data_IF_777542181652
#
_entry.id   IF_777542181652
#
_cell.length_a   1.000
_cell.length_b   1.000
_cell.length_c   1.000
_cell.angle_alpha   90.00
_cell.angle_beta   90.00
_cell.angle_gamma   90.00
#
_symmetry.space_group_name_H-M   'P 1'
#
loop_
_entity.id
_entity.type
_entity.pdbx_description
1 polymer ?
#
# COMPACT_ATOMS: atom_id res chain seq x y z
N UNK A 1 -24.25 -6.60 -6.32
CA UNK A 1 -23.02 -7.29 -5.55
C UNK A 1 -22.00 -6.94 -5.84
N UNK A 2 -21.16 -7.29 -5.04
CA UNK A 2 -19.84 -6.61 -4.42
C UNK A 2 -18.75 -6.86 -5.50
N UNK A 3 -17.94 -5.71 -5.96
CA UNK A 3 -17.24 -5.94 -7.29
C UNK A 3 -15.81 -7.04 -6.69
N UNK A 4 -15.54 -7.90 -7.50
CA UNK A 4 -14.88 -9.15 -7.40
C UNK A 4 -13.61 -8.11 -7.49
N UNK A 5 -12.57 -8.73 -7.39
CA UNK A 5 -11.27 -8.86 -7.67
C UNK A 5 -10.58 -8.27 -9.56
N UNK A 6 -11.41 -9.55 -9.58
CA UNK A 6 -11.07 -9.67 -11.42
C UNK A 6 -12.30 -8.88 -11.98
N UNK A 7 -13.09 -8.48 -11.77
CA UNK A 7 -13.81 -7.26 -12.80
C UNK A 7 -13.66 -6.12 -12.22
N UNK A 8 -12.70 -5.95 -11.61
CA UNK A 8 -11.70 -4.53 -10.88
C UNK A 8 -10.51 -4.58 -11.72
N UNK A 9 -9.59 -5.82 -11.86
CA UNK A 9 -8.62 -5.86 -12.70
C UNK A 9 -8.74 -5.73 -14.25
N UNK A 10 -9.54 -6.47 -14.43
CA UNK A 10 -10.53 -6.04 -15.98
C UNK A 10 -10.65 -4.59 -16.27
N UNK A 11 -11.33 -3.87 -15.35
CA UNK A 11 -11.84 -2.57 -15.41
C UNK A 11 -10.95 -2.01 -15.88
N UNK A 12 -9.51 -2.32 -15.06
CA UNK A 12 -8.23 -1.10 -15.16
C UNK A 12 -7.38 -1.73 -16.47
N UNK A 13 -7.58 -2.62 -17.02
CA UNK A 13 -6.84 -3.19 -18.02
C UNK A 13 -7.58 -2.97 -19.62
N UNK A 14 -8.98 -2.35 -19.41
CA UNK A 14 -9.69 -2.10 -20.33
C UNK A 14 -9.86 -0.44 -20.84
N UNK A 15 -9.87 0.46 -19.51
CA UNK A 15 -9.78 1.88 -19.22
C UNK A 15 -8.19 2.08 -19.71
N UNK A 16 -7.32 1.40 -19.47
CA UNK A 16 -6.06 1.58 -19.49
C UNK A 16 -5.65 1.30 -21.07
N UNK A 17 -6.14 -0.01 -21.85
CA UNK A 17 -6.01 0.37 -23.20
C UNK A 17 -6.75 1.19 -24.08
N UNK A 18 -8.02 1.38 -23.77
CA UNK A 18 -8.72 2.20 -24.61
C UNK A 18 -8.04 4.31 -24.58
N UNK A 19 -7.20 3.86 -22.73
CA UNK A 19 -6.85 5.10 -22.90
C UNK A 19 -5.59 5.66 -23.56
N UNK A 20 -4.75 4.52 -23.75
CA UNK A 20 -3.67 4.45 -24.79
C UNK A 20 -3.94 4.79 -25.97
N UNK A 21 -5.09 4.19 -26.44
CA UNK A 21 -5.26 4.22 -27.78
C UNK A 21 -6.15 5.41 -27.98
N UNK A 22 -6.87 6.25 -27.13
CA UNK A 22 -7.11 7.42 -27.33
C UNK A 22 -6.74 8.43 -27.60
N UNK A 23 -5.32 8.46 -26.75
CA UNK A 23 -4.20 9.32 -26.47
C UNK A 23 -2.92 9.42 -27.73
N UNK A 24 -2.64 7.96 -28.14
CA UNK A 24 -1.63 7.16 -28.96
C UNK A 24 -1.53 6.74 -29.65
N UNK A 25 -0.81 6.44 -30.91
CA UNK A 25 -0.73 5.29 -31.59
C UNK A 25 0.37 4.35 -30.68
N UNK A 26 -0.65 3.23 -30.18
CA UNK A 26 0.12 1.90 -29.44
C UNK A 26 1.53 1.60 -30.32
N UNK A 27 1.67 1.71 -31.63
CA UNK A 27 2.62 0.87 -32.35
C UNK A 27 3.81 1.88 -32.20
N UNK A 28 3.36 3.45 -31.99
CA UNK A 28 4.78 4.21 -32.22
C UNK A 28 5.68 4.43 -30.58
N UNK A 29 4.22 3.86 -29.29
CA UNK A 29 4.36 3.94 -27.98
C UNK A 29 5.95 2.56 -28.06
N UNK A 30 5.12 1.72 -28.42
CA UNK A 30 5.99 0.36 -28.52
C UNK A 30 7.18 0.85 -29.16
N UNK A 31 7.46 1.51 -30.11
CA UNK A 31 8.92 1.95 -30.66
C UNK A 31 9.71 2.64 -29.92
N UNK A 32 9.23 3.97 -29.58
CA UNK A 32 9.84 4.59 -28.68
C UNK A 32 10.15 4.15 -27.33
N UNK A 33 9.81 3.05 -26.83
CA UNK A 33 10.30 2.29 -25.42
C UNK A 33 10.96 1.83 -26.48
N UNK A 34 11.42 0.78 -27.32
CA UNK A 34 12.21 0.16 -27.60
C UNK A 34 13.89 0.85 -27.83
N UNK A 35 13.09 2.12 -28.90
CA UNK A 35 14.37 2.59 -28.83
C UNK A 35 15.19 3.77 -27.59
N UNK A 36 14.23 4.03 -26.63
CA UNK A 36 14.76 4.28 -25.25
C UNK A 36 15.75 3.26 -24.70
N UNK A 37 15.34 1.88 -24.48
CA UNK A 37 16.04 0.73 -23.83
C UNK A 37 17.03 0.89 -24.51
N UNK A 38 17.36 1.03 -25.94
CA UNK A 38 18.56 0.57 -26.48
C UNK A 38 19.72 1.96 -26.29
N UNK A 39 19.25 3.45 -26.16
CA UNK A 39 19.97 4.07 -25.24
C UNK A 39 20.26 3.84 -23.53
N UNK A 40 20.41 2.84 -23.32
CA UNK A 40 20.99 2.33 -21.69
C UNK A 40 22.42 1.95 -21.94
N UNK A 41 23.18 2.65 -20.56
CA UNK A 41 22.38 3.34 -19.70
C UNK A 41 22.60 4.62 -19.95
N UNK A 42 23.17 6.02 -21.11
CA UNK A 42 23.31 7.13 -21.16
C UNK A 42 22.01 8.47 -21.50
N UNK A 43 20.43 7.45 -20.66
CA UNK A 43 19.39 8.25 -20.37
C UNK A 43 19.08 9.09 -19.41
N UNK A 44 20.01 9.02 -18.20
CA UNK A 44 19.92 9.24 -17.27
C UNK A 44 20.03 11.16 -16.86
N UNK A 45 19.13 11.63 -16.71
CA UNK A 45 18.77 13.49 -16.96
C UNK A 45 18.31 13.10 -15.57
N UNK A 46 19.13 13.30 -14.38
CA UNK A 46 19.07 13.42 -12.49
C UNK A 46 17.37 14.32 -12.53
N UNK A 47 16.87 14.82 -13.63
CA UNK A 47 15.65 15.89 -13.45
C UNK A 47 15.16 16.40 -14.63
N UNK A 48 13.39 16.11 -14.65
CA UNK A 48 12.71 16.08 -15.53
C UNK A 48 12.46 17.22 -15.67
N UNK A 49 12.92 18.56 -16.42
CA UNK A 49 12.34 19.31 -16.78
C UNK A 49 11.04 19.50 -17.12
N UNK A 50 9.60 19.55 -16.84
CA UNK A 50 8.45 19.52 -17.20
C UNK A 50 8.16 20.85 -17.63
N UNK A 51 9.25 21.99 -17.44
CA UNK A 51 8.46 23.26 -18.61
C UNK A 51 9.20 22.60 -19.85
N UNK A 52 10.31 22.32 -20.20
CA UNK A 52 10.72 22.38 -21.64
C UNK A 52 10.39 21.00 -22.20
N UNK A 53 10.12 20.12 -21.43
CA UNK A 53 9.62 18.33 -21.85
C UNK A 53 8.39 18.41 -20.58
N UNK A 54 6.80 18.38 -21.21
CA UNK A 54 6.00 18.07 -20.36
C UNK A 54 5.69 17.00 -20.25
N UNK A 55 4.72 16.33 -18.90
CA UNK A 55 4.69 15.08 -18.55
C UNK A 55 3.74 14.34 -20.01
N UNK A 56 3.79 13.10 -20.13
CA UNK A 56 2.72 12.71 -21.20
C UNK A 56 1.92 12.39 -20.93
N UNK A 57 1.04 12.75 -21.49
CA UNK A 57 -0.83 12.70 -20.93
C UNK A 57 -0.81 11.42 -20.78
N UNK A 58 -0.69 10.16 -21.64
CA UNK A 58 -0.94 8.66 -21.47
C UNK A 58 -0.55 8.37 -20.66
N UNK A 59 0.86 8.69 -19.93
CA UNK A 59 1.30 8.55 -18.61
C UNK A 59 0.79 9.05 -17.50
N UNK A 60 0.10 10.21 -17.63
CA UNK A 60 -0.51 10.79 -16.95
C UNK A 60 -1.88 10.09 -16.17
N UNK A 61 -2.92 9.62 -17.64
CA UNK A 61 -4.22 9.11 -17.02
C UNK A 61 -3.87 7.68 -16.54
N UNK A 62 -2.68 6.44 -17.31
CA UNK A 62 -2.85 5.54 -17.12
C UNK A 62 -2.55 5.47 -15.14
N UNK A 63 -1.22 6.47 -14.87
CA UNK A 63 -1.14 6.86 -13.19
C UNK A 63 -2.12 7.24 -12.82
N UNK A 64 -3.68 8.21 -13.27
CA UNK A 64 -4.82 8.31 -12.44
C UNK A 64 -5.90 7.57 -12.50
N UNK A 65 -5.95 6.92 -13.34
CA UNK A 65 -6.80 5.06 -13.64
C UNK A 65 -5.68 4.09 -12.64
N UNK A 66 -4.35 3.98 -12.54
CA UNK A 66 -3.99 3.01 -11.85
C UNK A 66 -4.35 3.77 -10.01
N UNK A 67 -3.76 5.08 -9.69
CA UNK A 67 -4.35 5.68 -8.67
C UNK A 67 -5.79 5.21 -7.95
N UNK A 68 -7.10 5.26 -8.90
CA UNK A 68 -8.52 5.31 -8.37
C UNK A 68 -8.44 3.63 -7.89
N UNK A 69 -7.99 2.39 -9.07
CA UNK A 69 -8.27 1.44 -8.82
C UNK A 69 -7.48 1.29 -7.75
N UNK A 70 -6.04 1.53 -7.41
CA UNK A 70 -6.04 1.07 -6.30
C UNK A 70 -6.36 1.35 -4.65
N UNK A 71 -6.99 2.91 -5.18
CA UNK A 71 -8.00 3.18 -3.50
C UNK A 71 -9.31 2.87 -3.92
N UNK A 72 -10.20 2.17 -4.59
CA UNK A 72 -11.42 1.40 -4.68
C UNK A 72 -11.21 0.15 -4.55
N UNK A 73 -9.99 -0.57 -5.02
CA UNK A 73 -9.46 -1.74 -4.54
C UNK A 73 -8.98 -1.96 -3.11
N UNK A 74 -8.17 -0.81 -2.23
CA UNK A 74 -8.24 -0.26 -0.82
C UNK A 74 -9.64 -0.14 -0.31
N UNK A 75 -10.33 1.13 0.11
CA UNK A 75 -11.25 1.06 0.62
C UNK A 75 -12.87 0.76 0.23
N UNK A 76 -13.11 0.33 -0.80
CA UNK A 76 -14.29 -0.39 -1.26
C UNK A 76 -14.05 -2.03 -1.62
N UNK A 77 -13.23 -2.58 -2.03
CA UNK A 77 -13.47 -3.88 -2.09
C UNK A 77 -12.81 -4.92 -0.96
N UNK A 78 -11.59 -4.26 0.02
CA UNK A 78 -10.30 -4.69 0.86
C UNK A 78 -11.11 -3.97 2.12
N UNK A 79 -12.31 -3.27 2.12
CA UNK A 79 -12.87 -2.60 3.27
C UNK A 79 -12.39 -3.33 4.61
N UNK A 80 -13.05 -4.17 4.45
CA UNK A 80 -13.32 -4.94 6.12
C UNK A 80 -11.85 -5.87 6.66
N UNK A 81 -11.05 -5.68 5.51
CA UNK A 81 -9.34 -5.53 5.78
C UNK A 81 -8.79 -4.34 6.65
N UNK A 82 -8.98 -3.74 5.79
CA UNK A 82 -8.69 -1.90 5.83
C UNK A 82 -9.32 -1.43 7.50
N UNK A 83 -10.46 -2.05 7.57
CA UNK A 83 -10.86 -1.43 8.79
C UNK A 83 -10.51 -2.15 10.19
N UNK A 84 -9.95 -3.66 10.30
CA UNK A 84 -9.47 -3.92 10.99
C UNK A 84 -8.19 -3.97 11.34
N UNK A 85 -7.52 -3.13 10.31
CA UNK A 85 -6.03 -2.58 9.65
C UNK A 85 -6.07 -1.04 10.92
N UNK A 86 -6.99 -0.51 10.75
CA UNK A 86 -6.89 1.25 11.18
C UNK A 86 -7.27 0.12 12.71
N UNK A 87 -8.64 -0.29 13.22
CA UNK A 87 -8.78 -0.40 14.24
C UNK A 87 -7.85 -1.02 15.22
N UNK A 88 -7.00 -1.64 14.53
CA UNK A 88 -5.74 -2.16 15.42
C UNK A 88 -4.34 -1.20 15.50
N UNK A 89 -4.47 -0.22 14.41
CA UNK A 89 -4.17 1.34 14.52
C UNK A 89 -4.56 2.30 16.19
N UNK A 90 -5.62 1.87 16.39
CA UNK A 90 -6.33 2.46 17.12
C UNK A 90 -6.40 1.84 18.62
N UNK A 91 -6.31 0.89 18.77
CA UNK A 91 -5.84 -0.14 19.94
C UNK A 91 -4.45 0.17 20.73
N UNK A 92 -5.09 0.94 22.14
CA UNK A 92 -4.39 1.78 23.13
C UNK A 92 -2.96 1.84 22.27
N UNK A 93 -2.65 2.47 21.59
CA UNK A 93 -1.48 3.52 20.81
C UNK A 93 -2.39 4.74 21.65
N UNK A 94 -1.10 5.51 21.46
CA UNK A 94 -1.11 7.26 22.11
C UNK A 94 -2.21 7.84 21.09
N UNK A 95 -2.70 7.57 19.65
CA UNK A 95 -3.93 8.20 18.79
C UNK A 95 -5.02 8.30 19.72
N UNK A 96 -5.43 7.30 20.90
CA UNK A 96 -6.32 7.68 21.51
C UNK A 96 -6.34 8.90 22.60
N UNK A 97 -4.98 9.50 22.39
CA UNK A 97 -4.72 10.74 23.76
C UNK A 97 -4.72 11.80 23.17
N UNK A 98 -4.92 12.05 21.87
CA UNK A 98 -4.77 13.39 20.94
C UNK A 98 -6.20 13.73 20.50
N UNK A 99 -6.99 14.40 20.84
CA UNK A 99 -8.15 14.58 20.82
C UNK A 99 -8.27 15.14 19.16
N UNK A 100 -7.75 15.93 18.43
CA UNK A 100 -7.92 16.08 17.21
C UNK A 100 -6.98 15.81 16.14
N UNK A 101 -6.46 14.58 16.07
CA UNK A 101 -6.10 13.88 15.48
C UNK A 101 -6.48 12.59 14.94
N UNK A 102 -6.26 12.69 13.39
CA UNK A 102 -7.86 11.01 12.91
C UNK A 102 -8.83 11.23 13.26
N UNK A 103 -9.55 12.42 13.30
CA UNK A 103 -11.16 12.33 13.31
C UNK A 103 -11.60 12.11 12.04
N UNK A 104 -12.88 10.89 12.01
CA UNK A 104 -13.38 10.62 10.78
C UNK A 104 -13.65 11.82 9.89
N UNK A 105 -13.98 13.34 10.37
CA UNK A 105 -14.11 14.48 9.74
C UNK A 105 -12.70 14.56 8.70
N UNK A 106 -11.16 14.77 9.65
CA UNK A 106 -9.83 15.23 8.95
C UNK A 106 -9.31 14.04 7.55
N UNK A 107 -9.85 12.35 8.33
CA UNK A 107 -9.65 11.23 7.40
C UNK A 107 -10.46 11.69 5.61
N UNK A 108 -12.09 11.79 6.21
CA UNK A 108 -12.53 12.47 4.98
C UNK A 108 -12.13 13.73 4.56
N UNK A 109 -11.96 15.04 4.73
CA UNK A 109 -11.35 15.92 4.67
C UNK A 109 -10.15 15.47 3.50
N UNK A 110 -9.53 15.03 4.20
CA UNK A 110 -7.83 15.10 3.63
C UNK A 110 -8.39 13.80 2.05
N UNK A 111 -8.95 12.79 2.26
CA UNK A 111 -9.01 12.09 1.24
C UNK A 111 -10.18 12.40 -0.05
N UNK A 112 -10.87 13.46 0.37
CA UNK A 112 -11.85 14.03 -0.75
C UNK A 112 -11.21 15.08 -1.49
N UNK A 113 -10.23 16.11 -0.92
CA UNK A 113 -9.44 16.60 -1.21
C UNK A 113 -8.50 16.63 -1.68
N UNK A 114 -8.12 15.45 -1.53
CA UNK A 114 -6.11 14.29 -2.26
C UNK A 114 -7.12 13.61 -3.78
N UNK A 115 -8.27 13.35 -3.72
CA UNK A 115 -8.69 13.29 -4.91
C UNK A 115 -9.03 14.42 -5.86
N UNK A 116 -9.59 15.55 -5.09
CA UNK A 116 -10.04 16.51 -6.05
C UNK A 116 -8.60 17.20 -6.86
N UNK A 117 -7.77 17.19 -5.70
CA UNK A 117 -6.39 17.29 -6.02
C UNK A 117 -5.59 16.45 -7.46
N UNK A 118 -5.59 15.41 -7.50
CA UNK A 118 -5.57 14.47 -8.27
C UNK A 118 -6.37 14.84 -9.37
N UNK A 119 -7.75 14.79 -9.68
CA UNK A 119 -8.25 15.39 -10.99
C UNK A 119 -8.05 16.53 -11.40
N UNK A 120 -7.71 17.80 -10.57
CA UNK A 120 -7.64 19.26 -10.69
C UNK A 120 -5.68 18.99 -11.81
N UNK A 121 -4.66 18.03 -10.93
CA UNK A 121 -3.78 17.42 -11.59
C UNK A 121 -3.43 17.49 -12.98
N UNK A 122 -4.47 15.98 -12.98
CA UNK A 122 -4.45 15.44 -14.10
C UNK A 122 -5.22 16.52 -15.39
N UNK A 123 -6.19 17.48 -14.97
CA UNK A 123 -6.28 18.35 -16.12
C UNK A 123 -5.59 19.58 -16.19
N UNK A 124 -4.54 19.60 -15.16
CA UNK A 124 -3.79 20.92 -15.29
C UNK A 124 -2.46 20.12 -16.54
N UNK A 125 -2.17 19.35 -16.29
CA UNK A 125 -1.56 18.07 -17.47
C UNK A 125 -2.14 18.24 -18.59
N UNK A 126 -2.72 17.88 -19.36
CA UNK A 126 -3.99 17.28 -20.22
C UNK A 126 -4.45 18.78 -20.74
N UNK A 127 -4.41 20.10 -20.21
CA UNK A 127 -4.81 21.18 -20.42
C UNK A 127 -3.80 22.41 -19.92
N UNK A 128 -2.48 21.75 -20.58
CA UNK A 128 -1.71 23.07 -20.23
C UNK A 128 -1.11 24.16 -19.65
N UNK A 129 -1.70 24.86 -21.29
CA UNK A 129 -1.73 26.06 -21.13
C UNK A 129 -3.07 27.10 -20.88
N UNK A 130 -4.21 25.92 -19.70
CA UNK A 130 -4.87 26.66 -18.77
C UNK A 130 -4.77 27.03 -17.17
N UNK A 131 -3.74 27.95 -16.55
CA UNK A 131 -3.11 28.00 -15.59
C UNK A 131 -4.03 27.62 -14.24
N UNK A 132 -5.71 27.92 -14.36
CA UNK A 132 -6.40 27.69 -13.50
C UNK A 132 -6.16 26.38 -12.70
N UNK A 133 -6.05 25.28 -13.65
CA UNK A 133 -6.14 23.69 -13.02
C UNK A 133 -4.54 23.53 -12.25
N UNK A 134 -3.85 23.93 -12.64
CA UNK A 134 -2.35 23.89 -12.17
C UNK A 134 -2.86 24.72 -10.51
N UNK A 135 -3.23 26.15 -10.72
CA UNK A 135 -2.84 26.60 -9.51
C UNK A 135 -3.86 26.26 -8.74
N UNK A 136 -5.16 26.08 -8.94
CA UNK A 136 -6.42 25.17 -8.22
C UNK A 136 -6.13 23.91 -7.28
N UNK A 137 -5.05 23.11 -7.80
CA UNK A 137 -4.49 21.96 -7.51
C UNK A 137 -3.19 22.24 -6.71
N UNK A 138 -2.28 23.30 -6.96
CA UNK A 138 -1.55 23.25 -5.63
C UNK A 138 -1.95 24.37 -4.80
N UNK A 139 -3.15 24.75 -4.73
CA UNK A 139 -3.92 26.34 -3.74
C UNK A 139 -4.88 25.07 -2.77
N UNK A 140 -5.42 23.72 -3.29
CA UNK A 140 -6.14 22.84 -2.89
C UNK A 140 -4.58 21.72 -1.81
N UNK A 141 -3.89 21.40 -2.44
CA UNK A 141 -2.82 20.77 -1.68
C UNK A 141 -2.09 21.70 -0.57
N UNK A 142 -1.92 22.96 -0.65
CA UNK A 142 -1.64 24.07 0.11
C UNK A 142 -2.12 24.38 1.50
N UNK A 143 -3.46 24.32 1.04
CA UNK A 143 -4.69 24.68 2.05
C UNK A 143 -5.10 24.03 2.58
N UNK A 144 -5.19 22.62 2.11
CA UNK A 144 -6.37 21.85 2.71
C UNK A 144 -5.03 20.33 2.66
N UNK A 145 -4.89 19.78 1.84
CA UNK A 145 -3.84 18.54 2.33
C UNK A 145 -3.06 18.80 2.34
N UNK A 146 -1.85 19.91 2.48
CA UNK A 146 -0.48 19.42 3.79
C UNK A 146 -0.93 19.73 4.92
N UNK A 147 -1.93 20.40 5.28
CA UNK A 147 -2.32 20.78 6.80
C UNK A 147 -3.05 19.49 7.50
N UNK A 148 -4.08 19.05 6.55
CA UNK A 148 -4.64 17.76 7.23
C UNK A 148 -4.09 16.76 7.00
N UNK A 149 -2.99 16.68 6.34
CA UNK A 149 -1.92 15.53 6.12
C UNK A 149 -0.89 15.49 7.55
N UNK A 150 -1.01 16.94 7.68
CA UNK A 150 -0.32 17.26 9.03
C UNK A 150 -0.55 16.47 10.46
N UNK A 151 -2.23 16.85 10.57
CA UNK A 151 -3.12 16.47 11.14
C UNK A 151 -3.60 14.75 11.46
N UNK A 152 -3.07 14.21 10.08
CA UNK A 152 -3.27 12.50 9.94
C UNK A 152 -1.64 12.16 10.10
N UNK A 153 -1.12 12.69 10.43
CA UNK A 153 1.10 12.06 10.54
C UNK A 153 0.76 10.72 11.64
N UNK A 154 0.53 9.90 11.24
CA UNK A 154 0.61 8.36 12.14
C UNK A 154 1.62 8.14 13.03
N UNK A 155 2.25 8.51 14.21
CA UNK A 155 2.86 7.99 14.98
C UNK A 155 3.02 6.42 15.63
N UNK A 156 2.93 5.86 14.08
CA UNK A 156 2.60 3.99 14.01
C UNK A 156 4.10 3.86 13.27
N UNK A 157 4.74 2.63 13.58
CA UNK A 157 5.77 2.33 13.00
C UNK A 157 7.27 2.69 13.95
N UNK A 158 8.18 3.13 13.08
CA UNK A 158 9.94 3.42 13.63
C UNK A 158 9.61 4.94 13.93
N UNK A 159 9.41 5.43 14.69
CA UNK A 159 9.02 6.93 14.71
C UNK A 159 10.19 8.12 14.38
N UNK A 160 11.27 7.86 14.45
CA UNK A 160 12.43 8.77 13.82
C UNK A 160 12.65 8.63 12.43
N UNK A 161 11.67 7.59 11.70
CA UNK A 161 11.82 7.08 10.43
C UNK A 161 10.48 7.97 9.82
N UNK A 162 9.52 7.72 10.52
CA UNK A 162 7.84 8.09 9.80
C UNK A 162 8.06 9.34 10.28
N UNK A 163 8.05 9.78 11.31
CA UNK A 163 8.07 11.39 11.94
C UNK A 163 8.78 12.28 10.54
N UNK A 164 9.79 11.97 11.24
CA UNK A 164 10.62 13.14 9.85
C UNK A 164 9.88 12.73 8.36
N UNK A 165 9.77 11.17 8.11
CA UNK A 165 9.52 11.50 6.52
C UNK A 165 8.02 11.80 6.42
N UNK A 166 6.93 12.03 6.93
CA UNK A 166 5.64 12.47 6.70
C UNK A 166 6.08 14.32 6.97
N UNK A 167 6.88 14.86 7.77
CA UNK A 167 7.60 16.16 7.97
C UNK A 167 7.66 16.40 6.56
N UNK A 168 9.17 15.65 6.12
CA UNK A 168 9.65 16.34 5.39
C UNK A 168 8.62 16.15 3.73
N UNK A 169 7.92 14.83 3.55
CA UNK A 169 6.75 14.82 2.78
C UNK A 169 5.93 16.06 2.58
N UNK A 170 5.21 16.73 3.99
CA UNK A 170 4.69 17.96 3.68
C UNK A 170 5.20 18.86 3.61
N UNK A 171 6.43 19.37 4.17
CA UNK A 171 7.26 20.35 3.27
C UNK A 171 7.79 20.73 2.14
N UNK A 172 8.14 19.54 1.26
CA UNK A 172 8.21 19.39 -0.42
C UNK A 172 7.29 19.38 -0.87
N UNK A 173 5.89 19.42 0.11
CA UNK A 173 4.48 19.32 -1.00
C UNK A 173 4.33 20.81 -1.10
N UNK A 174 4.42 21.07 0.10
CA UNK A 174 4.44 22.96 0.29
C UNK A 174 5.11 23.60 -0.55
N UNK A 175 6.10 23.02 -1.24
CA UNK A 175 7.07 23.89 -1.56
C UNK A 175 7.20 23.72 -3.16
N UNK A 176 6.57 22.83 -3.51
CA UNK A 176 5.99 22.38 -4.72
C UNK A 176 4.99 23.04 -5.10
N UNK A 177 4.09 22.91 -4.23
CA UNK A 177 2.58 24.20 -4.37
C UNK A 177 3.32 25.35 -4.78
N UNK A 178 3.80 25.77 -3.38
CA UNK A 178 4.20 27.52 -3.55
C UNK A 178 4.92 27.54 -5.41
N UNK A 179 6.16 26.84 -5.48
CA UNK A 179 6.27 27.15 -7.26
C UNK A 179 5.50 27.09 -8.00
N UNK A 180 4.23 26.50 -7.81
CA UNK A 180 3.40 26.31 -9.27
C UNK A 180 2.96 27.45 -8.81
N UNK A 181 2.26 28.00 -7.63
CA UNK A 181 1.59 29.56 -7.40
C UNK A 181 2.64 30.84 -7.98
N UNK A 182 3.69 30.50 -7.26
CA UNK A 182 4.41 32.45 -7.63
C UNK A 182 5.42 32.08 -8.77
N UNK A 183 5.74 30.35 -8.93
CA UNK A 183 7.02 30.67 -10.40
C UNK A 183 6.30 30.35 -11.50
N UNK A 184 6.03 29.40 -11.90
CA UNK A 184 5.45 28.63 -13.19
C UNK A 184 4.11 27.40 -12.85
N UNK A 185 3.16 27.51 -13.49
CA UNK A 185 1.85 26.93 -13.43
C UNK A 185 2.51 25.31 -13.96
N UNK A 186 3.32 25.20 -14.73
CA UNK A 186 3.71 24.40 -15.49
C UNK A 186 4.71 23.20 -14.88
N UNK A 187 4.92 23.87 -13.82
CA UNK A 187 6.46 23.18 -12.47
C UNK A 187 4.85 21.76 -11.67
N UNK A 188 3.64 21.73 -12.08
CA UNK A 188 2.51 21.06 -11.16
C UNK A 188 3.27 19.86 -11.30
N UNK A 189 3.68 18.78 -12.51
CA UNK A 189 3.55 17.65 -12.31
C UNK A 189 4.87 17.49 -11.59
N UNK A 190 5.88 17.79 -11.04
CA UNK A 190 6.21 17.70 -9.62
C UNK A 190 5.68 17.88 -8.38
N UNK A 191 4.74 18.40 -7.96
CA UNK A 191 3.63 18.76 -7.20
C UNK A 191 2.62 17.45 -7.37
N UNK A 192 2.28 16.67 -8.56
CA UNK A 192 1.23 15.76 -8.78
C UNK A 192 1.92 14.38 -8.77
N UNK A 193 2.94 14.16 -9.17
CA UNK A 193 4.09 13.04 -8.86
C UNK A 193 3.97 12.62 -7.32
N UNK A 194 4.74 13.98 -6.27
CA UNK A 194 4.81 13.39 -4.96
C UNK A 194 3.09 13.12 -4.61
N UNK A 195 2.37 13.77 -5.17
CA UNK A 195 0.56 12.87 -4.72
C UNK A 195 0.56 11.31 -4.61
N UNK A 196 1.33 11.26 -5.62
CA UNK A 196 1.71 9.35 -6.20
C UNK A 196 1.78 9.00 -5.28
N UNK A 197 2.43 9.34 -4.07
CA UNK A 197 2.97 8.39 -3.31
C UNK A 197 1.86 7.66 -2.25
N UNK A 198 1.33 7.99 -2.38
CA UNK A 198 -0.15 7.25 -1.68
C UNK A 198 -0.49 5.55 -2.89
N UNK A 199 -0.27 6.35 -3.89
CA UNK A 199 -0.81 4.80 -5.09
C UNK A 199 0.35 4.05 -4.86
N UNK A 200 1.77 4.99 -4.47
CA UNK A 200 3.07 3.67 -4.21
C UNK A 200 2.67 2.82 -3.36
N UNK A 201 2.57 3.32 -2.61
CA UNK A 201 2.04 3.03 -1.09
C UNK A 201 1.43 1.31 -1.03
N UNK A 202 -0.04 2.10 -1.91
CA UNK A 202 -0.94 0.95 -1.65
C UNK A 202 -0.57 0.04 -2.72
N UNK A 203 0.08 -0.12 -3.78
CA UNK A 203 0.46 -0.97 -4.78
C UNK A 203 1.61 -1.68 -4.17
N UNK A 204 2.92 -0.89 -3.40
CA UNK A 204 4.13 -1.72 -3.13
C UNK A 204 3.41 -2.70 -1.98
N UNK A 205 2.31 -2.36 -1.31
CA UNK A 205 1.54 -3.17 -0.09
C UNK A 205 1.06 -4.08 -0.24
N UNK A 206 0.56 -4.23 -1.43
CA UNK A 206 -0.63 -5.66 -1.92
C UNK A 206 0.46 -6.27 -3.04
N UNK A 207 1.40 -5.97 -3.50
CA UNK A 207 1.79 -6.70 -4.68
C UNK A 207 3.64 -7.21 -4.27
N UNK A 208 4.47 -6.25 -3.71
CA UNK A 208 6.05 -5.97 -3.38
C UNK A 208 6.09 -6.54 -2.11
N UNK A 209 5.42 -6.66 -0.93
CA UNK A 209 5.65 -6.42 0.43
C UNK A 209 4.38 -7.42 1.05
N UNK A 210 4.36 -8.56 0.24
CA UNK A 210 3.54 -9.71 1.00
C UNK A 210 4.32 -10.10 1.97
N UNK A 211 3.53 -10.48 3.07
CA UNK A 211 3.75 -11.51 4.20
C UNK A 211 4.83 -10.79 5.87
N UNK A 212 3.78 -10.90 6.59
CA UNK A 212 4.00 -10.66 7.99
C UNK A 212 5.12 -11.84 8.50
N UNK A 213 6.05 -11.57 8.87
CA UNK A 213 7.14 -12.23 10.06
C UNK A 213 6.86 -13.62 10.61
N UNK A 214 5.40 -13.71 10.83
CA UNK A 214 5.20 -14.22 12.05
C UNK A 214 4.14 -15.47 11.67
N UNK A 215 3.14 -15.54 10.51
CA UNK A 215 1.74 -16.32 10.41
C UNK A 215 1.49 -16.63 8.75
N UNK A 216 3.05 -16.03 8.34
CA UNK A 216 2.36 -16.84 6.93
C UNK A 216 0.96 -16.47 5.87
N UNK A 217 -0.04 -15.56 6.94
CA UNK A 217 -0.55 -15.25 6.26
C UNK A 217 -0.19 -13.87 5.53
N UNK A 218 -1.57 -13.24 4.93
CA UNK A 218 -1.02 -11.61 4.34
C UNK A 218 -0.82 -10.41 5.87
N UNK A 219 0.42 -10.43 5.67
CA UNK A 219 1.16 -9.49 6.78
C UNK A 219 0.19 -8.02 6.65
N UNK A 220 -0.64 -7.73 7.77
CA UNK A 220 -1.16 -6.38 7.82
C UNK A 220 -0.27 -5.41 7.61
N UNK A 221 -0.35 -4.55 6.70
CA UNK A 221 0.60 -3.96 5.97
C UNK A 221 0.62 -2.72 7.10
N UNK A 222 -0.43 -2.26 7.56
CA UNK A 222 -0.60 -1.53 8.55
C UNK A 222 -0.02 -1.79 10.05
N UNK A 223 0.12 -2.92 10.31
CA UNK A 223 0.12 -3.53 12.15
C UNK A 223 1.48 -3.82 12.09
N UNK A 224 2.58 -4.11 10.71
CA UNK A 224 3.63 -4.54 11.51
C UNK A 224 4.48 -3.21 11.64
N UNK A 225 5.36 -2.90 12.50
CA UNK A 225 6.12 -1.61 12.51
C UNK A 225 7.29 -1.09 11.36
N UNK A 226 7.93 -2.90 11.27
CA UNK A 226 8.92 -2.75 10.25
C UNK A 226 8.30 -2.45 8.91
N UNK A 227 7.52 -3.45 8.37
CA UNK A 227 7.06 -3.21 7.04
C UNK A 227 6.05 -2.21 6.81
N UNK A 228 5.42 -1.57 7.16
CA UNK A 228 4.76 -0.34 7.30
C UNK A 228 5.68 0.82 7.25
N UNK A 229 6.72 0.70 7.91
CA UNK A 229 7.83 1.61 7.84
C UNK A 229 9.04 1.48 6.25
N UNK A 230 9.40 0.59 6.18
CA UNK A 230 9.65 0.33 5.01
C UNK A 230 8.60 0.62 3.60
N UNK A 231 7.64 -0.17 3.79
CA UNK A 231 6.82 0.44 2.33
C UNK A 231 6.71 2.08 2.25
N UNK A 232 6.64 3.00 3.55
CA UNK A 232 6.58 4.72 3.69
C UNK A 232 7.72 4.79 3.25
N UNK A 233 9.04 4.35 3.47
CA UNK A 233 10.06 4.87 3.03
C UNK A 233 10.62 4.18 1.62
N UNK A 234 10.35 3.50 1.35
CA UNK A 234 10.57 2.78 -0.12
C UNK A 234 9.66 3.90 -1.10
N UNK A 235 8.50 4.18 -0.79
CA UNK A 235 7.51 4.68 -1.33
C UNK A 235 7.81 6.23 -2.22
N UNK A 236 8.43 6.92 -0.64
CA UNK A 236 8.60 8.00 -0.88
C UNK A 236 9.87 8.22 -1.64
N UNK A 237 11.18 7.64 -1.42
CA UNK A 237 12.31 7.38 -2.22
C UNK A 237 11.86 7.61 -3.52
N UNK A 238 10.96 6.41 -3.98
CA UNK A 238 10.62 6.37 -5.32
C UNK A 238 10.21 7.79 -6.18
N UNK A 239 8.88 7.73 -5.45
CA UNK A 239 7.90 9.25 -5.47
C UNK A 239 8.98 10.18 -5.55
N UNK A 240 10.45 10.89 -4.37
CA UNK A 240 10.76 12.23 -4.50
C UNK A 240 11.96 11.90 -5.72
N UNK A 241 12.63 11.01 -6.11
CA UNK A 241 13.06 10.60 -6.71
C UNK A 241 13.07 11.01 -8.71
N UNK A 242 11.51 10.80 -8.45
CA UNK A 242 11.56 11.46 -9.96
C UNK A 242 11.30 13.34 -10.00
N UNK A 243 11.24 13.28 -8.53
CA UNK A 243 11.26 15.22 -8.38
C UNK A 243 12.47 15.99 -8.05
N UNK A 244 13.73 15.27 -7.57
CA UNK A 244 14.42 15.44 -6.41
C UNK A 244 16.10 14.78 -6.90
N UNK A 245 17.09 15.58 -7.31
CA UNK A 245 18.04 15.15 -7.24
C UNK A 245 18.69 13.55 -6.06
N UNK A 246 19.30 12.74 -6.68
CA UNK A 246 19.97 11.87 -5.42
C UNK A 246 20.49 12.28 -4.34
N UNK A 247 21.23 13.19 -4.46
CA UNK A 247 22.06 14.28 -3.54
C UNK A 247 20.54 14.93 -1.93
N UNK A 248 19.49 14.99 -2.85
CA UNK A 248 18.33 15.96 -1.71
C UNK A 248 17.98 14.54 -0.79
N UNK A 249 17.93 13.14 -1.58
CA UNK A 249 17.64 12.01 -1.12
C UNK A 249 18.33 11.41 0.18
N UNK A 250 20.55 11.56 -0.19
CA UNK A 250 20.61 11.00 0.53
C UNK A 250 20.55 11.90 1.68
N UNK A 251 20.49 13.51 1.95
CA UNK A 251 20.71 14.41 2.56
C UNK A 251 19.53 13.99 3.53
N UNK A 252 18.27 13.99 3.43
CA UNK A 252 16.99 13.23 4.33
C UNK A 252 17.39 11.89 5.13
N UNK A 253 18.84 10.70 4.81
CA UNK A 253 18.91 9.86 5.68
C UNK A 253 19.54 10.83 7.03
N UNK A 254 20.47 11.87 7.17
CA UNK A 254 21.00 12.92 7.83
C UNK A 254 19.94 13.45 8.70
N UNK A 255 19.07 13.65 8.42
CA UNK A 255 17.41 13.94 8.94
C UNK A 255 17.32 12.93 10.06
N UNK A 256 17.13 11.42 9.25
CA UNK A 256 16.54 10.02 10.12
C UNK A 256 17.53 9.88 11.05
N UNK A 257 18.70 10.15 10.66
CA UNK A 257 19.49 9.75 11.73
C UNK A 257 20.12 10.39 12.84
N UNK A 258 19.93 11.89 12.77
CA UNK A 258 19.69 13.01 13.38
C UNK A 258 18.90 12.64 14.55
N UNK A 259 17.29 12.27 13.84
CA UNK A 259 15.99 11.80 14.48
C UNK A 259 15.67 10.66 15.43
N UNK A 260 17.03 10.14 15.18
CA UNK A 260 17.15 8.81 15.96
C UNK A 260 17.66 9.11 17.36
N UNK A 261 18.16 10.00 17.19
CA UNK A 261 18.58 10.71 18.76
C UNK A 261 17.41 10.83 20.06
N UNK A 262 16.81 11.57 19.18
CA UNK A 262 15.64 12.19 19.83
C UNK A 262 14.25 10.73 19.90
N UNK A 263 14.23 9.52 18.98
CA UNK A 263 12.71 8.74 19.07
C UNK A 263 13.91 7.43 18.59
N UNK A 264 14.93 6.89 19.62
CA UNK A 264 15.00 5.79 19.31
C UNK A 264 14.09 5.11 18.97
N UNK A 265 14.14 3.70 18.02
CA UNK A 265 13.73 2.60 17.53
C UNK A 265 13.10 1.73 19.34
N UNK A 266 11.41 2.42 19.24
CA UNK A 266 11.05 1.30 20.25
C UNK A 266 10.30 0.08 19.54
N UNK A 267 11.17 -1.13 19.29
CA UNK A 267 10.78 -2.01 18.50
C UNK A 267 9.17 -2.94 19.86
N UNK A 268 8.02 -2.06 19.89
CA UNK A 268 7.16 -3.08 19.77
C UNK A 268 7.11 -4.21 18.71
N UNK A 269 8.37 -4.86 18.65
CA UNK A 269 7.65 -6.45 18.81
C UNK A 269 6.95 -7.01 19.32
N UNK A 270 5.41 -7.17 18.90
CA UNK A 270 5.04 -8.05 19.97
C UNK A 270 5.32 -8.65 20.57
N UNK A 271 6.45 -8.60 21.98
CA UNK A 271 6.51 -9.51 22.87
C UNK A 271 5.80 -10.08 23.42
N UNK A 272 6.45 -11.51 22.50
CA UNK A 272 6.87 -12.56 23.07
C UNK A 272 5.43 -13.21 24.00
N UNK A 273 5.14 -14.46 24.02
CA UNK A 273 4.75 -15.20 25.00
C UNK A 273 6.10 -15.26 26.36
N UNK A 274 6.47 -14.56 27.11
CA UNK A 274 7.30 -15.23 28.02
C UNK A 274 8.35 -15.92 27.68
N UNK A 275 9.67 -13.91 27.66
CA UNK A 275 11.07 -14.05 28.54
C UNK A 275 10.64 -14.01 30.32
N UNK A 276 9.94 -15.34 30.95
CA UNK A 276 9.90 -15.20 32.37
C UNK A 276 10.57 -16.38 32.09
N UNK A 277 12.30 -16.15 32.50
CA UNK A 277 13.47 -17.13 32.19
C UNK A 277 14.83 -16.75 31.42
N UNK A 278 15.70 -16.57 32.30
CA UNK A 278 17.14 -16.26 31.71
C UNK A 278 17.66 -17.29 30.83
N UNK A 279 17.01 -17.85 30.49
CA UNK A 279 17.94 -19.05 29.64
C UNK A 279 17.94 -19.18 28.19
N UNK A 280 17.04 -18.27 27.78
CA UNK A 280 17.10 -18.64 26.37
C UNK A 280 17.36 -17.46 25.02
N UNK A 281 18.50 -17.80 24.42
CA UNK A 281 18.88 -16.65 23.27
C UNK A 281 18.00 -16.01 22.26
N UNK A 282 18.06 -15.07 21.53
CA UNK A 282 17.15 -14.56 20.88
C UNK A 282 16.84 -15.54 19.69
N UNK A 283 18.13 -16.20 19.04
CA UNK A 283 17.91 -17.08 18.06
C UNK A 283 17.03 -18.24 18.18
N UNK A 284 16.88 -19.03 19.84
CA UNK A 284 16.17 -19.89 19.82
C UNK A 284 14.85 -19.42 20.19
N UNK A 285 14.70 -18.65 20.57
CA UNK A 285 13.08 -17.62 20.70
C UNK A 285 12.53 -17.91 19.57
N UNK A 286 13.57 -17.47 18.48
CA UNK A 286 12.72 -17.13 17.36
C UNK A 286 12.64 -18.54 16.02
N UNK A 287 13.29 -19.42 16.63
CA UNK A 287 13.40 -20.90 16.42
C UNK A 287 11.99 -21.59 16.79
N UNK A 288 11.92 -21.33 18.00
CA UNK A 288 10.46 -22.14 18.00
C UNK A 288 9.55 -21.26 18.55
N UNK A 289 9.34 -20.28 17.89
CA UNK A 289 8.00 -19.21 17.43
C UNK A 289 7.49 -19.83 15.87
N UNK A 290 8.89 -19.67 15.10
CA UNK A 290 8.81 -20.11 13.95
C UNK A 290 7.90 -21.37 13.87
N UNK A 291 8.37 -22.00 14.75
CA UNK A 291 7.81 -23.71 14.87
C UNK A 291 6.69 -23.97 15.42
N UNK A 292 6.29 -22.95 16.22
CA UNK A 292 4.72 -22.93 16.47
C UNK A 292 3.87 -21.97 15.66
N UNK A 293 4.22 -21.56 14.69
CA UNK A 293 3.39 -20.74 13.37
C UNK A 293 3.31 -21.81 12.53
N UNK A 294 4.47 -22.44 12.44
CA UNK A 294 4.41 -23.82 11.07
C UNK A 294 3.23 -24.54 11.57
N UNK A 295 3.60 -25.63 13.51
CA UNK A 295 2.61 -26.14 13.84
C UNK A 295 1.09 -25.68 13.52
N UNK A 296 0.76 -24.61 14.38
CA UNK A 296 -0.82 -23.96 14.03
C UNK A 296 -1.43 -24.11 12.78
N UNK A 297 0.02 -23.68 11.74
CA UNK A 297 -0.54 -23.68 10.14
C UNK A 297 -0.82 -25.08 9.46
N UNK A 298 -0.50 -26.09 10.23
CA UNK A 298 -0.04 -27.32 9.99
C UNK A 298 -1.14 -27.94 10.52
N UNK A 299 -2.24 -27.58 12.03
CA UNK A 299 -3.04 -27.94 12.34
C UNK A 299 -4.45 -27.64 11.74
N UNK A 300 -4.43 -26.10 11.35
CA UNK A 300 -5.51 -25.73 10.23
C UNK A 300 -5.62 -26.67 9.18
N UNK A 301 -4.44 -26.66 8.72
CA UNK A 301 -4.75 -27.69 7.35
C UNK A 301 -5.58 -28.91 7.45
N UNK A 302 -4.53 -29.44 8.61
CA UNK A 302 -5.62 -31.04 9.03
C UNK A 302 -7.00 -30.53 9.29
N UNK A 303 -7.72 -29.86 9.86
CA UNK A 303 -9.00 -29.67 10.87
C UNK A 303 -9.47 -28.90 9.52
N UNK A 304 -9.43 -28.47 8.20
CA UNK A 304 -9.86 -28.24 7.38
C UNK A 304 -9.85 -29.29 5.97
N UNK A 305 -9.03 -30.00 6.01
CA UNK A 305 -9.52 -31.62 5.12
C UNK A 305 -10.04 -32.08 6.24
N UNK A 306 -10.19 -32.46 7.26
CA UNK A 306 -10.84 -33.40 7.93
C UNK A 306 -12.78 -32.45 7.50
N UNK A 307 -12.65 -31.85 7.94
CA UNK A 307 -14.38 -30.45 7.72
C UNK A 307 -14.58 -30.94 5.95
N UNK A 308 -13.52 -31.13 5.78
CA UNK A 308 -14.11 -31.42 3.97
C UNK A 308 -14.44 -33.22 3.65
N UNK A 309 -13.64 -33.81 4.46
CA UNK A 309 -14.01 -35.09 4.57
C UNK A 309 -15.12 -35.58 4.74
N UNK A 310 -15.69 -34.81 6.05
CA UNK A 310 -16.92 -35.05 6.65
C UNK A 310 -17.85 -34.89 5.85
N UNK A 311 -17.61 -33.64 5.32
CA UNK A 311 -18.50 -33.20 3.92
C UNK A 311 -19.16 -34.29 3.18
N UNK A 312 -17.65 -34.71 2.33
CA UNK A 312 -17.98 -35.84 1.76
C UNK A 312 -18.60 -37.14 1.76
N UNK A 313 -18.38 -37.62 3.66
CA UNK A 313 -19.14 -38.58 3.62
C UNK A 313 -20.56 -38.24 4.16
N UNK A 314 -20.69 -37.25 4.60
CA UNK A 314 -22.12 -36.67 4.78
C UNK A 314 -23.13 -36.63 3.50
N UNK A 315 -22.52 -35.95 2.43
CA UNK A 315 -23.31 -36.41 0.83
C UNK A 315 -23.59 -37.85 0.38
N UNK A 316 -22.98 -39.12 0.89
CA UNK A 316 -23.71 -40.11 0.57
C UNK A 316 -24.89 -40.96 1.27
N UNK A 317 -25.77 -40.25 1.90
CA UNK A 317 -27.68 -40.65 2.12
C UNK A 317 -27.69 -41.33 1.23
N UNK A 318 -27.90 -42.62 1.08
CA UNK A 318 -28.20 -43.60 -0.21
C UNK A 318 -29.56 -43.32 -0.06
N UNK A 319 -30.45 -43.16 -1.60
CA UNK A 319 -31.69 -43.08 -1.76
C UNK A 319 -32.27 -44.87 -1.24
N UNK A 320 -33.75 -44.13 -1.17
CA UNK A 320 -34.75 -45.64 -0.76
C UNK A 320 -34.88 -46.74 -1.69
N UNK A 321 -33.84 -47.98 -1.35
CA UNK A 321 -33.75 -49.18 -2.45
C UNK A 321 -32.33 -49.54 -2.11
N UNK A 322 -32.20 -50.22 -1.07
CA UNK A 322 -31.37 -51.15 -0.41
C UNK A 322 -31.75 -51.97 0.73
N UNK A 323 -32.77 -52.39 0.69
CA UNK A 323 -33.06 -53.71 1.52
C UNK A 323 -33.09 -55.27 1.13
N UNK A 324 -31.59 -55.69 1.57
CA UNK A 324 -31.45 -56.37 1.69
C UNK A 324 -30.18 -56.58 1.12
N UNK A 325 -29.00 -57.13 2.52
CA UNK A 325 -28.74 -58.25 3.40
C UNK A 325 -27.98 -58.40 4.60
N UNK A 326 -29.52 -58.46 5.65
CA UNK A 326 -29.09 -59.44 6.81
C UNK A 326 -28.15 -59.78 7.60
N UNK A 327 -27.02 -59.84 8.42
CA UNK A 327 -27.03 -60.66 9.45
C UNK A 327 -26.22 -61.76 9.17
N UNK A 328 -25.18 -62.45 9.12
CA UNK A 328 -24.76 -63.46 9.87
C UNK A 328 -22.74 -63.62 9.79
N UNK A 329 -22.63 -63.22 10.88
CA UNK A 329 -21.60 -63.04 11.13
C UNK A 329 -21.12 -62.68 12.55
N UNK A 330 -21.50 -62.84 13.78
CA UNK A 330 -20.83 -63.18 15.00
C UNK A 330 -20.96 -64.35 15.18
N UNK A 331 -20.43 -65.13 15.64
CA UNK A 331 -19.81 -66.19 16.62
C UNK A 331 -19.32 -67.50 15.69
N UNK A 332 -18.32 -67.83 16.04
CA UNK A 332 -16.87 -69.09 15.78
C UNK A 332 -15.94 -68.59 14.68
N UNK A 333 -14.77 -68.27 15.31
CA UNK A 333 -13.74 -68.74 15.30
C UNK A 333 -12.66 -68.20 16.55
N UNK A 334 -13.39 -69.16 17.78
CA UNK A 334 -12.65 -68.57 18.52
C UNK A 334 -11.33 -69.91 18.37
N UNK A 335 -10.29 -69.42 19.03
CA UNK A 335 -9.07 -70.43 19.28
C UNK A 335 -9.21 -72.18 19.04
N UNK A 336 -8.74 -72.69 17.50
CA UNK A 336 -8.14 -74.06 17.53
C UNK A 336 -8.27 -74.27 16.47
#
# INVERSE_FOLDING_TARGET
MPLTHFQLDTVLVVCSTIAVCALEDPVALVKEGLARLAEFPNHYETQYDFVEHPLNGTLAVSLFLLSTFSWVKTYLVERTVVSRAHRKMTASTWSATQPWTHTPTVVAVHGFFSFVELCLGLGAILYRDNPLWARSAAAVALFINVPTGALLTPRVGIRHLIIPVFGLYGVLRALEAFKVLYLDHRLLPNLWILLQVGTIVRLLGYFVLPFSSVDGTRGDLFTEPVNYTLNILLSGYISAGFVYPPVWLLLSLLVYATAYRFWPPQFAARLRPRLAGDDMTEAEAWRDAWRESVARKSSLERSSLDERSSRDSAGRVEGPGGARLRSRATMLSEQR
#
